data_IF_199316970711
#
_entry.id   IF_199316970711
#
_cell.length_a   1.000
_cell.length_b   1.000
_cell.length_c   1.000
_cell.angle_alpha   90.00
_cell.angle_beta   90.00
_cell.angle_gamma   90.00
#
_symmetry.space_group_name_H-M   'P 1'
#
loop_
_entity.id
_entity.type
_entity.pdbx_description
1 polymer ?
#
# COMPACT_ATOMS: atom_id res chain seq x y z
N UNK A 1 -31.85 -40.61 -21.46
CA UNK A 1 -31.86 -39.08 -21.59
C UNK A 1 -31.31 -38.22 -20.05
N UNK A 2 -32.18 -38.41 -18.85
CA UNK A 2 -31.97 -37.70 -17.95
C UNK A 2 -30.05 -38.09 -16.70
N UNK A 3 -29.57 -39.23 -17.26
CA UNK A 3 -28.08 -39.52 -17.06
C UNK A 3 -27.26 -38.73 -17.52
N UNK A 4 -27.44 -38.02 -18.70
CA UNK A 4 -26.44 -36.85 -19.53
C UNK A 4 -26.32 -35.75 -19.29
N UNK A 5 -27.57 -35.38 -18.63
CA UNK A 5 -27.83 -33.88 -18.04
C UNK A 5 -27.61 -33.87 -17.20
N UNK A 6 -27.30 -34.46 -15.56
CA UNK A 6 -26.93 -34.75 -14.90
C UNK A 6 -25.34 -34.97 -14.15
N UNK A 7 -25.00 -35.35 -15.60
CA UNK A 7 -23.13 -35.62 -15.71
C UNK A 7 -22.71 -34.14 -16.04
N UNK A 8 -23.73 -33.49 -16.99
CA UNK A 8 -23.45 -32.31 -17.71
C UNK A 8 -23.03 -30.97 -16.44
N UNK A 9 -24.45 -31.10 -16.06
CA UNK A 9 -24.06 -30.14 -15.16
C UNK A 9 -23.43 -30.09 -13.86
N UNK A 10 -23.10 -31.35 -13.05
CA UNK A 10 -21.56 -31.68 -12.33
C UNK A 10 -20.30 -31.17 -13.03
N UNK A 11 -20.36 -31.61 -14.27
CA UNK A 11 -19.22 -30.86 -14.90
C UNK A 11 -18.72 -29.46 -14.80
N UNK A 12 -20.11 -28.93 -15.22
CA UNK A 12 -19.97 -27.46 -15.62
C UNK A 12 -20.02 -26.55 -13.56
N UNK A 13 -20.10 -27.30 -12.76
CA UNK A 13 -20.29 -26.79 -11.45
C UNK A 13 -18.55 -27.06 -10.73
N UNK A 14 -17.13 -28.20 -11.43
CA UNK A 14 -15.97 -28.38 -11.18
C UNK A 14 -15.47 -27.16 -11.90
N UNK A 15 -15.99 -26.65 -13.25
CA UNK A 15 -15.11 -26.05 -13.93
C UNK A 15 -15.28 -24.33 -13.07
N UNK A 16 -16.32 -24.13 -12.68
CA UNK A 16 -16.17 -22.76 -12.34
C UNK A 16 -15.34 -22.62 -10.46
N UNK A 17 -14.96 -23.21 -10.22
CA UNK A 17 -13.88 -23.34 -9.09
C UNK A 17 -12.65 -23.06 -9.58
N UNK A 18 -11.96 -23.55 -10.54
CA UNK A 18 -11.04 -23.66 -11.61
C UNK A 18 -10.27 -21.77 -11.84
N UNK A 19 -11.40 -20.84 -11.65
CA UNK A 19 -11.09 -19.83 -12.08
C UNK A 19 -9.75 -19.42 -11.07
N UNK A 20 -8.94 -18.91 -11.57
CA UNK A 20 -7.77 -18.40 -10.35
C UNK A 20 -7.86 -17.20 -9.80
N UNK A 21 -8.30 -17.03 -8.73
CA UNK A 21 -8.58 -15.58 -7.83
C UNK A 21 -7.48 -14.52 -8.69
N UNK A 22 -7.29 -13.55 -9.35
CA UNK A 22 -6.32 -12.96 -9.37
C UNK A 22 -5.48 -12.42 -8.02
N UNK A 23 -4.41 -12.55 -8.10
CA UNK A 23 -3.47 -12.35 -6.59
C UNK A 23 -3.46 -10.75 -6.26
N UNK A 24 -4.19 -10.54 -5.38
CA UNK A 24 -4.76 -9.32 -5.08
C UNK A 24 -3.06 -8.57 -4.28
N UNK A 25 -2.73 -7.88 -4.72
CA UNK A 25 -1.35 -7.25 -4.55
C UNK A 25 -1.81 -6.05 -3.37
N UNK A 26 -1.21 -6.38 -2.04
CA UNK A 26 -1.46 -5.61 -1.09
C UNK A 26 -0.55 -4.18 -1.12
N UNK A 27 -0.93 -2.96 -0.68
CA UNK A 27 -0.18 -1.78 -0.68
C UNK A 27 -0.37 -1.54 0.87
N UNK A 28 0.72 -0.88 1.63
CA UNK A 28 0.81 0.09 2.72
C UNK A 28 1.47 0.86 2.96
N UNK A 29 0.45 2.23 3.28
CA UNK A 29 1.23 4.14 3.27
C UNK A 29 1.82 3.80 4.42
N UNK A 30 3.10 4.52 4.53
CA UNK A 30 3.87 5.03 5.69
C UNK A 30 3.86 6.50 5.50
N UNK A 31 2.97 7.30 6.26
CA UNK A 31 2.72 8.66 6.26
C UNK A 31 1.59 9.31 5.94
N UNK A 32 0.15 10.06 6.55
CA UNK A 32 -0.98 10.47 5.81
C UNK A 32 -0.83 11.87 6.30
N UNK A 33 -0.36 12.63 5.48
CA UNK A 33 0.72 13.71 5.97
C UNK A 33 0.53 14.53 4.26
N UNK A 34 0.60 14.49 3.35
CA UNK A 34 0.42 14.42 2.24
C UNK A 34 -0.63 14.32 1.35
N UNK A 35 -1.23 15.28 0.52
CA UNK A 35 -2.63 14.56 -0.25
C UNK A 35 -2.17 13.73 -1.19
N UNK A 36 -0.80 13.09 -1.33
CA UNK A 36 -1.11 12.12 -2.45
C UNK A 36 -1.34 10.74 -1.76
N UNK A 37 -1.44 10.75 -0.34
CA UNK A 37 -1.72 9.59 0.11
C UNK A 37 -3.35 9.51 0.19
N UNK A 38 -3.61 10.36 0.20
CA UNK A 38 -5.50 10.75 -0.50
C UNK A 38 -5.80 9.89 -1.75
N UNK A 39 -4.94 10.42 -2.56
CA UNK A 39 -5.08 10.30 -4.28
C UNK A 39 -4.65 9.02 -4.08
N UNK A 40 -3.61 8.64 -3.70
CA UNK A 40 -3.48 7.00 -4.31
C UNK A 40 -4.47 6.17 -3.91
N UNK A 41 -5.07 6.05 -2.23
CA UNK A 41 -6.34 5.40 -1.69
C UNK A 41 -7.07 5.73 -2.61
N UNK A 42 -7.63 6.95 -3.46
CA UNK A 42 -8.82 6.65 -4.06
C UNK A 42 -8.57 6.38 -5.51
N UNK A 43 -7.21 6.17 -5.74
CA UNK A 43 -7.24 5.35 -7.12
C UNK A 43 -7.12 4.14 -7.32
N UNK A 44 -6.52 3.25 -6.02
CA UNK A 44 -6.24 1.80 -6.00
C UNK A 44 -7.63 1.55 -4.96
N UNK A 45 -8.16 2.11 -4.35
CA UNK A 45 -9.37 1.33 -3.63
C UNK A 45 -10.71 1.79 -4.00
N UNK A 46 -11.15 2.43 -5.40
CA UNK A 46 -12.27 3.08 -6.17
C UNK A 46 -12.72 1.44 -6.66
N UNK A 47 -13.84 1.42 -6.98
CA UNK A 47 -14.78 0.41 -7.36
C UNK A 47 -14.12 0.34 -8.81
N UNK A 48 -14.09 1.72 -9.72
CA UNK A 48 -14.06 1.27 -10.89
C UNK A 48 -12.86 1.94 -11.73
N UNK A 49 -11.76 1.25 -11.01
CA UNK A 49 -9.99 1.43 -11.74
C UNK A 49 -9.93 0.95 -12.94
N UNK A 50 -8.85 1.34 -13.61
CA UNK A 50 -8.31 1.40 -14.92
C UNK A 50 -8.11 -0.40 -14.73
N UNK A 51 -7.82 -1.20 -16.45
CA UNK A 51 -7.56 -2.55 -15.79
C UNK A 51 -6.37 -2.99 -15.05
N UNK A 52 -5.42 -2.22 -15.72
CA UNK A 52 -3.97 -1.95 -15.42
C UNK A 52 -3.98 -1.91 -13.81
N UNK A 53 -4.70 -1.50 -12.64
CA UNK A 53 -4.51 -1.08 -11.23
C UNK A 53 -5.76 -2.23 -10.37
N UNK A 54 -6.50 -2.94 -11.12
CA UNK A 54 -7.27 -4.14 -10.87
C UNK A 54 -6.68 -4.49 -9.34
N UNK A 55 -4.98 -5.21 -9.98
CA UNK A 55 -4.67 -5.84 -8.85
C UNK A 55 -4.52 -5.30 -8.03
N UNK A 56 -4.20 -4.31 -7.60
CA UNK A 56 -3.20 -3.55 -6.72
C UNK A 56 -4.36 -2.88 -5.73
N UNK A 57 -4.42 -3.11 -4.25
CA UNK A 57 -5.51 -2.51 -3.46
C UNK A 57 -4.44 -1.95 -2.24
N UNK A 58 -4.74 -0.61 -1.48
CA UNK A 58 -4.27 -0.37 -0.30
C UNK A 58 -4.90 -0.92 0.88
N UNK A 59 -4.49 -1.95 1.88
CA UNK A 59 -4.98 -2.00 2.90
C UNK A 59 -4.66 -1.65 4.29
N UNK A 60 -3.64 -0.95 4.28
CA UNK A 60 -3.24 -0.51 5.55
C UNK A 60 -2.46 0.34 5.57
N UNK A 61 -2.44 1.37 6.57
CA UNK A 61 -1.46 2.34 6.83
C UNK A 61 -1.22 2.73 8.27
N UNK A 62 0.05 3.79 8.34
CA UNK A 62 0.77 3.58 9.57
C UNK A 62 -0.02 5.43 9.39
N UNK A 63 -0.10 6.08 10.25
CA UNK A 63 -0.47 7.61 9.61
C UNK A 63 0.58 8.51 9.93
N UNK A 64 1.34 7.99 10.75
CA UNK A 64 2.47 9.24 11.34
C UNK A 64 3.54 9.49 9.47
N UNK A 65 3.83 10.56 9.88
CA UNK A 65 4.78 11.06 9.39
C UNK A 65 5.53 12.53 9.96
N UNK A 66 5.48 14.01 9.35
CA UNK A 66 6.37 15.02 10.17
C UNK A 66 5.59 14.69 11.41
N UNK A 67 6.60 15.11 12.57
CA UNK A 67 5.98 15.44 14.30
C UNK A 67 6.03 17.06 13.76
N UNK A 68 7.09 17.87 13.21
CA UNK A 68 7.18 19.38 13.20
C UNK A 68 7.09 20.21 11.94
N UNK A 69 6.45 19.41 10.89
CA UNK A 69 5.77 20.00 9.81
C UNK A 69 4.67 20.52 10.22
N UNK A 70 3.80 22.20 10.61
CA UNK A 70 2.33 21.58 10.98
C UNK A 70 1.07 22.07 10.14
N UNK A 71 1.71 22.40 8.63
CA UNK A 71 0.88 21.97 7.52
C UNK A 71 1.14 20.65 7.25
N UNK A 72 1.88 19.52 7.34
CA UNK A 72 1.62 18.04 7.32
C UNK A 72 0.95 17.29 8.48
N UNK A 73 1.24 17.73 10.19
CA UNK A 73 0.52 16.93 10.77
C UNK A 73 -0.78 17.13 10.84
N UNK A 74 -1.22 18.72 10.94
CA UNK A 74 -2.55 18.73 11.23
C UNK A 74 -3.59 18.57 10.26
N UNK A 75 -2.96 17.38 9.16
CA UNK A 75 -4.11 17.24 7.84
C UNK A 75 -4.39 15.77 8.49
N UNK A 76 -3.40 15.02 9.29
CA UNK A 76 -3.29 13.56 9.51
C UNK A 76 -5.11 12.92 10.14
N UNK A 77 -5.45 13.32 11.26
CA UNK A 77 -6.67 13.32 11.80
C UNK A 77 -7.93 13.19 10.84
N UNK A 78 -7.93 14.20 9.60
CA UNK A 78 -8.60 14.16 8.70
C UNK A 78 -8.02 12.83 7.54
N UNK A 79 -7.07 12.80 7.45
CA UNK A 79 -6.83 11.99 6.54
C UNK A 79 -6.99 10.32 6.30
N UNK A 80 -6.85 9.93 7.88
CA UNK A 80 -7.40 9.21 8.62
C UNK A 80 -8.56 8.34 8.40
N UNK A 81 -9.74 9.42 8.39
CA UNK A 81 -10.84 9.42 8.49
C UNK A 81 -11.32 8.99 7.12
N UNK A 82 -10.38 9.86 5.86
CA UNK A 82 -10.78 9.22 4.90
C UNK A 82 -10.50 8.26 3.88
N UNK A 83 -9.24 7.56 4.35
CA UNK A 83 -8.51 6.46 3.81
C UNK A 83 -9.65 5.19 4.96
N UNK A 84 -10.27 5.56 6.26
CA UNK A 84 -10.59 4.14 6.44
C UNK A 84 -12.06 4.35 5.54
N UNK A 85 -12.37 5.10 5.19
CA UNK A 85 -13.66 5.20 4.52
C UNK A 85 -13.86 4.58 3.16
N UNK A 86 -12.42 4.22 2.89
CA UNK A 86 -12.17 3.47 1.61
C UNK A 86 -11.44 2.23 2.42
N UNK A 87 -11.49 2.06 3.32
CA UNK A 87 -11.08 0.26 4.09
C UNK A 87 -9.64 -0.02 4.28
N UNK A 88 -9.06 1.04 4.36
CA UNK A 88 -8.11 0.80 4.79
C UNK A 88 -7.86 0.77 6.18
N UNK A 89 -6.84 -0.15 6.88
CA UNK A 89 -6.80 -0.42 8.56
C UNK A 89 -5.48 0.95 8.87
N UNK A 90 -6.27 1.45 10.04
CA UNK A 90 -4.83 2.19 10.26
C UNK A 90 -4.43 1.25 11.83
N UNK A 91 -2.81 1.28 11.38
CA UNK A 91 -1.70 0.53 12.04
C UNK A 91 -1.02 1.52 13.30
N UNK A 92 -0.53 0.64 14.23
CA UNK A 92 0.02 1.82 15.46
C UNK A 92 1.75 1.78 15.15
N UNK A 93 2.23 0.69 14.43
CA UNK A 93 3.74 0.80 13.89
C UNK A 93 3.89 0.51 12.28
N UNK A 94 4.96 0.81 11.71
CA UNK A 94 5.83 1.01 10.71
C UNK A 94 5.71 -1.49 10.62
N UNK A 95 6.48 -1.78 11.74
CA UNK A 95 6.17 -3.17 11.68
C UNK A 95 5.02 -4.04 11.80
N UNK A 96 4.04 -3.16 12.26
CA UNK A 96 2.58 -3.81 11.70
C UNK A 96 1.93 -4.01 10.39
N UNK A 97 2.11 -2.70 10.12
CA UNK A 97 2.00 -2.87 8.61
C UNK A 97 2.98 -3.69 7.47
N UNK A 98 4.15 -3.53 7.97
CA UNK A 98 4.69 -4.54 7.19
C UNK A 98 4.61 -6.22 7.44
N UNK A 99 3.69 -6.85 7.81
CA UNK A 99 3.05 -8.23 8.37
C UNK A 99 1.62 -8.05 7.48
N UNK A 100 0.91 -6.70 6.86
CA UNK A 100 -0.17 -6.96 6.17
C UNK A 100 0.03 -6.57 5.19
N UNK A 101 1.37 -6.49 4.21
CA UNK A 101 1.38 -5.68 2.87
C UNK A 101 2.58 -6.48 2.33
N UNK A 102 1.68 -6.12 0.65
CA UNK A 102 2.92 -7.21 -0.28
C UNK A 102 4.24 -5.83 -0.46
N UNK A 103 3.79 -4.85 -0.88
CA UNK A 103 4.83 -3.15 -1.02
C UNK A 103 4.40 -1.90 -0.38
N UNK A 104 4.79 -1.66 -0.50
CA UNK A 104 5.06 0.51 0.56
C UNK A 104 4.84 0.98 -0.36
N UNK A 105 3.94 2.39 -0.05
CA UNK A 105 3.62 3.35 -0.84
C UNK A 105 4.63 4.56 0.27
N UNK A 106 5.92 5.23 0.60
CA UNK A 106 6.31 6.28 1.56
C UNK A 106 5.97 7.38 0.98
N UNK A 107 4.72 8.08 1.90
CA UNK A 107 3.90 8.83 1.32
C UNK A 107 4.22 9.97 2.92
N UNK A 108 5.45 9.65 3.75
CA UNK A 108 5.58 11.09 4.52
C UNK A 108 6.14 12.13 3.88
N UNK A 109 5.68 13.47 4.26
CA UNK A 109 5.83 14.49 3.40
C UNK A 109 6.87 15.10 3.70
N UNK A 110 7.70 14.90 5.01
CA UNK A 110 9.03 15.24 5.70
C UNK A 110 10.00 14.40 5.28
N UNK A 111 11.56 14.82 4.19
CA UNK A 111 12.27 14.12 3.98
C UNK A 111 13.21 13.40 5.07
N UNK A 112 13.33 14.25 5.75
CA UNK A 112 14.38 13.67 7.45
C UNK A 112 13.87 12.40 7.36
N UNK A 113 12.53 12.33 7.40
CA UNK A 113 12.39 10.74 8.10
C UNK A 113 12.04 9.61 7.17
N UNK A 114 12.76 9.90 6.02
CA UNK A 114 12.40 9.06 4.87
C UNK A 114 13.68 7.82 5.11
N UNK A 115 15.08 8.33 5.49
CA UNK A 115 15.93 7.21 5.63
C UNK A 115 15.74 6.08 6.50
N UNK A 116 15.01 6.18 8.14
CA UNK A 116 14.99 5.38 8.68
C UNK A 116 13.76 5.11 8.98
N UNK A 117 12.56 5.22 7.60
CA UNK A 117 11.11 4.62 7.69
C UNK A 117 11.80 3.78 6.60
N UNK A 118 12.58 4.46 5.29
CA UNK A 118 12.79 3.37 4.06
C UNK A 118 13.92 1.68 4.61
N UNK A 119 14.32 2.42 5.70
CA UNK A 119 15.20 1.43 6.10
C UNK A 119 14.51 0.08 6.95
N UNK A 120 13.69 0.15 7.77
CA UNK A 120 12.55 -0.69 8.08
C UNK A 120 12.03 -1.22 7.01
N UNK A 121 11.57 -0.75 6.28
CA UNK A 121 11.04 -1.62 5.15
C UNK A 121 11.64 -2.55 4.02
N UNK A 122 12.82 -1.96 3.54
CA UNK A 122 13.94 -2.55 2.97
C UNK A 122 14.16 -3.49 4.07
N UNK A 123 14.72 -3.62 5.14
CA UNK A 123 15.08 -4.94 6.06
C UNK A 123 14.05 -6.13 6.19
N UNK A 124 12.96 -5.36 5.29
CA UNK A 124 11.89 -6.47 5.57
C UNK A 124 11.52 -7.38 4.40
N UNK A 125 12.62 -7.02 3.45
CA UNK A 125 12.79 -7.50 2.11
C UNK A 125 11.49 -6.74 1.14
N UNK A 126 11.10 -6.03 1.47
CA UNK A 126 9.61 -5.35 0.38
C UNK A 126 10.52 -4.19 0.14
N UNK A 127 9.53 -4.38 -0.94
CA UNK A 127 10.16 -3.27 -2.54
C UNK A 127 8.65 -1.73 -1.94
N UNK A 128 9.49 -0.69 -2.19
CA UNK A 128 8.52 0.46 -1.70
C UNK A 128 9.02 1.48 -3.18
N UNK A 129 7.64 2.20 -3.04
CA UNK A 129 7.77 4.19 -3.85
C UNK A 129 8.11 5.15 -3.18
N UNK A 130 8.68 5.45 -3.09
CA UNK A 130 9.11 6.80 -2.17
C UNK A 130 8.53 8.00 -2.88
N UNK A 131 7.19 9.03 -2.54
CA UNK A 131 6.91 10.26 -2.97
C UNK A 131 8.05 11.33 -2.65
N UNK A 132 7.90 12.37 -3.68
CA UNK A 132 8.96 12.96 -3.39
C UNK A 132 9.39 13.57 -1.74
N UNK A 133 10.52 14.86 -1.38
CA UNK A 133 11.82 14.36 -1.74
C UNK A 133 12.05 12.83 -1.30
N UNK A 134 13.08 12.23 -2.57
CA UNK A 134 13.58 11.15 -1.56
C UNK A 134 14.39 10.63 -0.53
N UNK A 135 15.27 11.97 0.17
CA UNK A 135 15.10 12.71 1.24
C UNK A 135 15.66 13.99 1.49
N UNK A 136 16.02 14.33 2.65
CA UNK A 136 15.97 15.76 3.01
C UNK A 136 17.14 16.29 2.59
N UNK A 137 18.60 15.40 2.48
CA UNK A 137 19.66 15.77 1.83
C UNK A 137 20.11 14.83 1.02
N UNK A 138 21.08 15.26 0.10
CA UNK A 138 21.97 14.13 -0.99
C UNK A 138 22.57 13.32 -0.64
N UNK A 139 23.17 13.37 0.80
CA UNK A 139 23.75 12.06 1.56
C UNK A 139 22.60 11.17 1.83
N UNK A 140 21.50 11.62 2.84
CA UNK A 140 20.18 10.35 2.84
C UNK A 140 19.73 9.79 2.05
N UNK A 141 19.45 10.74 0.60
CA UNK A 141 18.76 10.29 -1.34
C UNK A 141 20.22 9.00 -1.31
N UNK A 142 21.40 9.20 -1.32
CA UNK A 142 22.54 8.15 -2.11
C UNK A 142 22.39 7.18 -0.81
N UNK A 143 22.25 7.47 0.41
CA UNK A 143 22.02 6.14 1.38
C UNK A 143 20.88 4.84 1.21
N UNK A 144 19.53 5.79 0.89
CA UNK A 144 18.31 5.31 0.38
C UNK A 144 18.45 3.68 -0.80
N UNK A 145 19.07 4.87 -1.34
CA UNK A 145 19.73 4.25 -2.64
C UNK A 145 20.72 3.23 -2.77
N UNK A 146 21.51 3.09 -1.78
CA UNK A 146 22.76 2.00 -1.47
C UNK A 146 21.76 0.95 -0.10
N UNK A 147 20.85 1.29 0.17
CA UNK A 147 19.96 0.24 1.05
C UNK A 147 19.00 -0.09 0.04
N UNK A 148 18.51 -0.08 -0.79
CA UNK A 148 18.00 -0.41 -1.82
C UNK A 148 18.38 -1.34 -2.54
N UNK A 149 19.76 -1.33 -2.80
CA UNK A 149 20.92 -2.55 -3.48
C UNK A 149 21.02 -3.20 -2.68
N UNK A 150 21.09 -3.38 -1.18
CA UNK A 150 21.94 -4.49 -0.15
C UNK A 150 20.95 -5.26 -0.70
N UNK A 151 19.69 -5.03 0.24
CA UNK A 151 18.27 -5.62 0.58
C UNK A 151 17.49 -6.40 -0.65
#
# INVERSE_FOLDING_TARGET
>A
MKTKTILFTVLFLAIGFLLPAQKQIKLGIIGLDTSHSIAFTKLLNSENKEEKYKAFRIVAAYPYGSQTIKSSYERIPDYIKQVEGYGVEIVSSIADLLKKVDCILLETNDGNLHLEQAYEVFKSGKIMFIDKPVGATLAQAIAIFKLAKQY
#
